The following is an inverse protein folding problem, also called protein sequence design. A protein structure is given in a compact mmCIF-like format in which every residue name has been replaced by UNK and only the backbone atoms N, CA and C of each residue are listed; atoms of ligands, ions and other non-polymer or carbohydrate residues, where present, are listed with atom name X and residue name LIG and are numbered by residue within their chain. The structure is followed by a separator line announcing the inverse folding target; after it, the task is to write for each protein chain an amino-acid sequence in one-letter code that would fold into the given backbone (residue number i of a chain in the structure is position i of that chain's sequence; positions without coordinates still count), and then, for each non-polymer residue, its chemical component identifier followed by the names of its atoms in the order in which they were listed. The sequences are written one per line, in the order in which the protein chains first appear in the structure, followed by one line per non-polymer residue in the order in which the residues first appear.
data_IF_701197966869
#
_entry.id   IF_701197966869
#
_cell.length_a   1.000
_cell.length_b   1.000
_cell.length_c   1.000
_cell.angle_alpha   90.00
_cell.angle_beta   90.00
_cell.angle_gamma   90.00
#
_symmetry.space_group_name_H-M   'P 1'
#
loop_
_entity.id
_entity.type
_entity.pdbx_description
1 polymer ?
#
# COMPACT_ATOMS: atom_id res chain seq x y z
N UNK A 1 1.09 10.76 -33.38
CA UNK A 1 1.23 9.62 -32.76
C UNK A 1 1.82 9.73 -31.43
N UNK A 2 2.72 10.19 -31.23
CA UNK A 2 3.61 10.38 -29.62
C UNK A 2 2.71 11.28 -28.79
N UNK A 3 1.49 11.60 -28.59
CA UNK A 3 0.99 12.47 -27.49
C UNK A 3 -0.37 11.58 -27.74
N UNK A 4 -0.53 10.79 -28.52
CA UNK A 4 -1.48 9.96 -28.85
C UNK A 4 -1.09 8.28 -27.93
N UNK A 5 0.22 8.57 -27.74
CA UNK A 5 0.92 7.15 -27.56
C UNK A 5 1.16 7.25 -26.39
N UNK A 6 1.02 8.53 -25.88
CA UNK A 6 1.52 8.87 -24.47
C UNK A 6 0.08 9.09 -23.48
N UNK A 7 -0.37 9.74 -24.38
CA UNK A 7 -2.23 9.69 -23.75
C UNK A 7 -2.65 8.43 -23.55
N UNK A 8 -2.22 7.36 -24.05
CA UNK A 8 -2.79 5.95 -24.00
C UNK A 8 -2.02 5.30 -23.00
N UNK A 9 -0.71 5.59 -23.02
CA UNK A 9 -0.34 5.04 -21.76
C UNK A 9 -0.53 5.84 -20.73
N UNK A 10 -0.91 6.68 -20.45
CA UNK A 10 -1.16 7.76 -19.38
C UNK A 10 -2.69 6.87 -18.73
N UNK A 11 -3.81 6.86 -19.66
CA UNK A 11 -4.76 6.25 -19.52
C UNK A 11 -4.60 4.84 -18.70
N UNK A 12 -4.09 4.00 -19.73
CA UNK A 12 -3.45 2.25 -19.03
C UNK A 12 -2.89 2.60 -17.53
N UNK A 13 -1.99 3.15 -17.19
CA UNK A 13 -1.75 3.18 -16.36
C UNK A 13 -2.45 3.60 -14.90
N UNK A 14 -2.89 4.84 -15.43
CA UNK A 14 -4.01 5.28 -14.81
C UNK A 14 -5.27 3.89 -14.37
N UNK A 15 -5.74 3.54 -14.99
CA UNK A 15 -7.07 2.34 -15.08
C UNK A 15 -6.24 1.40 -14.16
N UNK A 16 -4.96 0.83 -14.51
CA UNK A 16 -4.47 -0.43 -13.92
C UNK A 16 -3.77 -0.01 -12.66
N UNK A 17 -3.54 1.28 -12.31
CA UNK A 17 -2.97 1.33 -10.63
C UNK A 17 -4.35 1.83 -9.29
N UNK A 18 -5.19 2.21 -10.53
CA UNK A 18 -6.78 2.57 -9.61
C UNK A 18 -7.19 1.16 -9.21
N UNK A 19 -7.50 0.39 -10.09
CA UNK A 19 -7.72 -1.31 -10.03
C UNK A 19 -6.97 -2.01 -9.08
N UNK A 20 -5.49 -1.72 -8.99
CA UNK A 20 -4.59 -2.27 -8.08
C UNK A 20 -4.78 -1.42 -6.63
N UNK A 21 -5.18 -0.23 -6.44
CA UNK A 21 -5.55 0.16 -5.63
C UNK A 21 -6.75 -0.23 -4.62
N UNK A 22 -7.63 -0.37 -5.59
CA UNK A 22 -9.03 -0.91 -4.89
C UNK A 22 -8.68 -2.14 -4.47
N UNK A 23 -8.17 -3.29 -5.45
CA UNK A 23 -8.16 -4.07 -4.53
C UNK A 23 -6.82 -4.19 -3.22
N UNK A 24 -6.34 -3.54 -3.19
CA UNK A 24 -5.51 -3.21 -2.03
C UNK A 24 -6.30 -2.72 -0.99
N UNK A 25 -7.08 -1.62 -1.03
CA UNK A 25 -8.08 -0.99 -0.03
C UNK A 25 -9.21 -1.85 0.53
N UNK A 26 -9.38 -2.89 -0.41
CA UNK A 26 -10.95 -3.47 -0.04
C UNK A 26 -10.19 -4.87 0.36
N UNK A 27 -8.93 -5.12 0.37
CA UNK A 27 -8.37 -6.74 0.60
C UNK A 27 -7.80 -6.63 1.73
N UNK A 28 -6.97 -5.59 2.23
CA UNK A 28 -6.63 -5.35 3.25
C UNK A 28 -7.56 -5.05 4.12
N UNK A 29 -8.50 -4.20 3.98
CA UNK A 29 -9.34 -3.76 4.93
C UNK A 29 -10.33 -4.63 5.55
N UNK A 30 -10.66 -6.09 4.49
CA UNK A 30 -11.25 -6.98 4.91
C UNK A 30 -10.25 -7.43 5.78
N UNK A 31 -9.16 -8.13 5.70
CA UNK A 31 -8.63 -8.37 6.30
C UNK A 31 -8.28 -7.94 8.21
N UNK A 32 -8.20 -6.66 8.20
CA UNK A 32 -8.33 -5.45 9.30
C UNK A 32 -9.90 -5.98 9.91
N UNK A 33 -10.96 -5.83 9.31
CA UNK A 33 -12.40 -5.68 9.87
C UNK A 33 -12.35 -7.37 10.27
N UNK A 34 -11.91 -8.44 9.96
CA UNK A 34 -12.32 -9.79 10.28
C UNK A 34 -11.29 -9.99 11.58
N UNK A 35 -9.67 -9.42 11.82
CA UNK A 35 -8.92 -9.53 12.82
C UNK A 35 -9.28 -8.69 14.16
N UNK A 36 -10.51 -7.37 13.47
CA UNK A 36 -10.79 -7.02 14.66
C UNK A 36 -11.72 -7.04 14.85
N UNK A 37 -12.92 -8.24 14.49
CA UNK A 37 -14.43 -8.71 14.63
C UNK A 37 -14.29 -9.50 15.90
N UNK A 38 -13.24 -10.72 15.26
CA UNK A 38 -13.43 -11.40 15.81
C UNK A 38 -12.08 -11.92 17.08
N UNK A 39 -12.01 -11.82 18.35
CA UNK A 39 -10.94 -11.42 19.35
C UNK A 39 -10.22 -13.17 19.48
N UNK A 40 -10.66 -13.82 18.85
CA UNK A 40 -9.74 -15.14 19.02
C UNK A 40 -8.70 -15.65 17.90
N UNK A 41 -8.86 -15.09 16.59
CA UNK A 41 -8.05 -14.57 15.19
C UNK A 41 -6.95 -13.62 16.24
N UNK A 42 -6.85 -13.08 16.92
CA UNK A 42 -5.89 -11.82 18.30
C UNK A 42 -4.58 -12.45 18.08
N UNK A 43 -3.95 -13.96 17.36
CA UNK A 43 -2.86 -14.29 17.81
C UNK A 43 -1.34 -13.30 17.17
N UNK A 44 -0.49 -13.51 17.81
CA UNK A 44 0.73 -13.46 17.40
C UNK A 44 1.30 -12.90 15.79
N UNK A 45 1.08 -14.28 15.10
CA UNK A 45 0.81 -14.28 14.12
C UNK A 45 -0.10 -13.29 12.79
N UNK A 46 -1.13 -13.12 13.49
CA UNK A 46 -2.44 -12.61 12.49
C UNK A 46 -2.27 -11.09 13.23
N UNK A 47 -1.73 -10.59 13.94
CA UNK A 47 -1.40 -9.32 14.70
C UNK A 47 -0.25 -8.81 13.61
N UNK A 48 0.71 -9.95 13.74
CA UNK A 48 1.90 -9.20 12.40
C UNK A 48 1.09 -9.08 11.11
N UNK A 49 0.30 -9.90 10.72
CA UNK A 49 -0.61 -10.27 9.35
C UNK A 49 -1.61 -8.65 9.43
N UNK A 50 -2.03 -8.16 10.52
CA UNK A 50 -2.74 -6.97 10.81
C UNK A 50 -2.30 -5.82 10.68
N UNK A 51 -0.57 -5.80 11.05
CA UNK A 51 0.03 -4.88 10.22
C UNK A 51 0.45 -4.60 9.48
N UNK A 52 0.97 -5.58 8.30
CA UNK A 52 1.07 -5.37 7.18
C UNK A 52 -0.39 -5.04 6.28
N UNK A 53 -1.25 -5.45 6.63
CA UNK A 53 -2.40 -4.83 6.14
C UNK A 53 -3.01 -3.63 6.08
N UNK A 54 -2.44 -3.05 7.02
CA UNK A 54 -2.86 -1.41 7.87
C UNK A 54 -2.25 -0.76 6.72
N UNK A 55 -0.43 -1.17 6.54
CA UNK A 55 0.30 -0.71 6.14
C UNK A 55 0.45 -0.56 4.42
N UNK A 56 -0.18 -1.22 4.28
CA UNK A 56 -0.36 -1.55 2.74
C UNK A 56 -1.86 -0.80 2.61
N UNK A 57 -2.77 -1.06 3.71
CA UNK A 57 -4.08 -0.14 3.09
C UNK A 57 -3.83 1.45 3.36
N UNK A 58 -2.71 1.75 4.23
CA UNK A 58 -2.88 3.28 3.91
C UNK A 58 -1.76 3.62 3.27
N UNK A 59 -1.16 2.58 2.34
CA UNK A 59 -0.10 3.00 1.22
C UNK A 59 -0.94 2.97 -0.34
N UNK A 60 -2.16 2.29 -0.44
CA UNK A 60 -3.07 2.21 -1.55
C UNK A 60 -3.83 3.60 -1.20
N UNK A 61 -4.44 4.16 0.08
CA UNK A 61 -5.16 5.32 0.08
C UNK A 61 -4.73 6.25 -0.27
N UNK A 62 -3.57 6.50 0.52
CA UNK A 62 -2.82 7.61 0.41
C UNK A 62 -1.87 7.79 -0.64
N UNK A 63 -0.93 7.11 -0.80
CA UNK A 63 -0.12 7.47 -1.94
C UNK A 63 -0.52 7.01 -3.66
N UNK A 64 -0.86 6.04 -3.65
CA UNK A 64 -1.40 5.65 -4.49
C UNK A 64 -1.94 7.25 -4.95
N UNK A 65 -3.41 7.24 -4.55
CA UNK A 65 -3.97 8.84 -5.25
C UNK A 65 -3.40 9.84 -5.57
N UNK A 66 -1.98 10.04 -4.45
CA UNK A 66 -0.94 11.49 -4.80
C UNK A 66 -0.46 10.84 -5.95
N UNK A 67 0.01 9.96 -6.36
CA UNK A 67 1.03 9.33 -7.18
C UNK A 67 0.32 9.68 -8.31
N UNK A 68 -0.86 9.02 -8.79
CA UNK A 68 -2.16 9.02 -9.88
C UNK A 68 -2.56 11.01 -10.19
N UNK A 69 -2.53 11.51 -9.02
CA UNK A 69 -2.67 13.27 -9.49
C UNK A 69 -1.33 13.82 -9.90
N UNK A 70 -0.06 13.46 -9.21
CA UNK A 70 0.74 13.53 -10.23
C UNK A 70 1.05 13.68 -11.19
N UNK A 71 0.86 12.14 -11.67
CA UNK A 71 0.83 11.76 -12.75
C UNK A 71 -0.12 12.53 -14.22
N UNK A 72 -0.99 12.11 -13.54
CA UNK A 72 -2.50 13.31 -14.29
C UNK A 72 -2.04 14.81 -14.92
N UNK A 73 -2.05 15.61 -13.23
CA UNK A 73 -1.30 16.98 -13.39
C UNK A 73 -0.20 17.33 -14.04
N UNK A 74 1.26 16.66 -13.76
CA UNK A 74 2.51 16.69 -14.33
C UNK A 74 2.55 18.12 -13.41
N UNK A 75 1.78 18.63 -12.84
CA UNK A 75 2.19 20.17 -11.95
C UNK A 75 2.77 19.89 -10.75
N UNK A 76 4.37 21.12 -11.44
CA UNK A 76 4.97 21.42 -10.21
C UNK A 76 4.27 22.37 -9.53
N UNK A 77 3.50 22.34 -8.76
CA UNK A 77 2.61 23.26 -7.95
C UNK A 77 4.02 23.49 -6.64
N UNK A 78 3.68 24.59 -6.25
CA UNK A 78 4.14 25.11 -4.62
C UNK A 78 4.22 23.93 -3.99
N UNK A 79 2.86 23.12 -4.02
CA UNK A 79 2.68 22.30 -2.73
C UNK A 79 3.26 20.83 -3.35
N UNK A 80 3.27 20.62 -4.90
CA UNK A 80 3.64 19.42 -4.87
C UNK A 80 5.19 18.84 -4.77
N UNK A 81 5.97 19.54 -4.81
CA UNK A 81 7.34 19.41 -4.07
C UNK A 81 7.44 18.53 -2.76
N UNK A 82 6.41 19.48 -1.60
CA UNK A 82 6.22 18.97 -0.43
C UNK A 82 5.66 17.48 -0.49
N UNK A 83 4.34 18.11 -0.72
CA UNK A 83 3.68 16.29 -1.33
C UNK A 83 4.61 15.24 -1.54
N UNK A 84 5.01 15.73 -2.54
CA UNK A 84 6.30 14.32 -3.04
C UNK A 84 7.38 13.96 -2.52
N UNK A 85 7.73 14.68 -1.15
CA UNK A 85 8.69 14.74 -0.25
C UNK A 85 8.06 13.78 0.46
N UNK A 86 6.87 14.01 1.03
CA UNK A 86 5.73 13.52 2.01
C UNK A 86 5.57 12.10 1.84
N UNK A 87 5.08 12.21 0.05
CA UNK A 87 4.42 10.90 -0.38
C UNK A 87 5.46 9.86 -0.43
N UNK A 88 7.27 10.27 -0.98
CA UNK A 88 7.92 9.48 -1.23
C UNK A 88 8.28 8.87 0.32
N UNK A 89 8.33 9.41 1.36
CA UNK A 89 8.59 9.06 2.94
C UNK A 89 7.90 8.47 3.09
N UNK A 90 6.71 8.86 3.26
CA UNK A 90 5.80 7.81 3.37
C UNK A 90 5.63 5.97 2.44
N UNK A 91 5.95 6.45 1.76
CA UNK A 91 6.09 5.09 0.87
C UNK A 91 6.98 4.37 1.55
N UNK A 92 8.43 4.53 1.70
CA UNK A 92 9.56 3.95 2.03
C UNK A 92 9.22 3.41 3.68
N UNK A 93 8.43 4.39 4.38
CA UNK A 93 8.29 3.99 5.74
C UNK A 93 7.38 2.67 5.80
N UNK A 94 6.08 2.81 4.83
CA UNK A 94 5.07 1.68 4.66
C UNK A 94 6.02 0.27 4.35
N UNK A 95 6.76 0.51 3.11
CA UNK A 95 7.70 -0.53 2.76
C UNK A 95 8.63 -1.02 3.63
N UNK A 96 9.05 -0.18 4.28
CA UNK A 96 10.17 -0.67 5.95
C UNK A 96 8.83 -1.26 6.24
N UNK A 97 8.03 -0.99 7.29
CA UNK A 97 7.12 -1.71 8.07
C UNK A 97 6.70 -3.31 7.21
N UNK A 98 6.34 -3.27 6.11
CA UNK A 98 5.50 -4.43 5.27
C UNK A 98 7.46 -5.73 5.31
N UNK A 99 8.33 -5.12 5.03
CA UNK A 99 9.39 -6.11 5.02
C UNK A 99 9.69 -6.47 6.56
N UNK A 100 9.87 -5.61 7.63
CA UNK A 100 10.33 -6.01 8.60
C UNK A 100 8.93 -7.13 9.39
N UNK A 101 7.93 -6.23 8.79
CA UNK A 101 6.53 -7.64 9.15
C UNK A 101 7.09 -8.72 9.05
N UNK A 102 7.15 -8.82 7.62
CA UNK A 102 7.31 -10.12 6.64
C UNK A 102 8.35 -10.87 7.24
N UNK A 103 9.51 -10.44 7.64
CA UNK A 103 10.57 -11.23 7.98
C UNK A 103 10.28 -11.68 9.28
N UNK A 104 9.61 -10.60 10.48
CA UNK A 104 9.29 -11.42 11.66
C UNK A 104 8.16 -12.50 11.89
N UNK A 105 7.00 -12.25 10.76
CA UNK A 105 6.25 -13.20 10.96
C UNK A 105 6.88 -14.71 10.57
N UNK A 106 7.79 -14.81 9.09
CA UNK A 106 8.40 -15.38 8.85
C UNK A 106 9.25 -16.40 9.90
N UNK A 107 9.91 -15.44 10.45
CA UNK A 107 10.93 -16.12 11.71
C UNK A 107 10.27 -16.66 12.88
N UNK A 108 9.08 -16.29 13.27
CA UNK A 108 7.84 -16.89 14.09
C UNK A 108 7.12 -17.89 13.74
N UNK A 109 7.09 -18.24 12.42
CA UNK A 109 6.33 -19.51 11.75
C UNK A 109 7.22 -20.60 11.83
N UNK A 110 8.75 -20.02 11.50
CA UNK A 110 10.30 -21.24 11.28
C UNK A 110 9.92 -21.79 12.71
N UNK A 111 10.26 -20.53 13.79
CA UNK A 111 10.37 -21.22 14.99
C UNK A 111 9.39 -21.70 15.97
N UNK A 112 7.83 -21.80 15.42
CA UNK A 112 7.32 -22.46 15.75
C UNK A 112 7.07 -23.70 15.26
N UNK A 113 7.35 -23.73 13.73
CA UNK A 113 7.38 -24.88 13.17
C UNK A 113 8.38 -26.11 13.65
N UNK A 114 9.05 -25.61 14.46
CA UNK A 114 10.22 -26.52 15.38
C UNK A 114 10.17 -27.16 16.40
N UNK A 115 8.80 -26.62 17.16
CA UNK A 115 8.59 -26.60 18.37
C UNK A 115 7.39 -27.59 18.29
#
# INVERSE_FOLDING_TARGET
MEVEDSLFMTIFVLVFMSFLALFAVLGNGVVLGIIARFKNLRTFPNILIANLALADFFNAFINTPMYLLYAVLKVNWFTGKTLTIISLSSFSLFTFVNVVSMLVLLVNMFLNKNI
#
